data_IF_673155671521
#
_entry.id   IF_673155671521
#
_cell.length_a   1.000
_cell.length_b   1.000
_cell.length_c   1.000
_cell.angle_alpha   90.00
_cell.angle_beta   90.00
_cell.angle_gamma   90.00
#
_symmetry.space_group_name_H-M   'P 1'
#
loop_
_entity.id
_entity.type
_entity.pdbx_description
1 polymer ?
#
# COMPACT_ATOMS: atom_id res chain seq x y z
N UNK A 1 21.41 -8.83 -10.80
CA UNK A 1 20.72 -9.45 -10.22
C UNK A 1 20.70 -9.62 -9.42
N UNK A 2 19.93 -10.00 -8.58
CA UNK A 2 19.50 -10.27 -7.10
C UNK A 2 20.36 -10.97 -6.63
N UNK A 3 20.87 -12.71 -7.11
CA UNK A 3 21.60 -13.57 -6.24
C UNK A 3 22.81 -13.41 -7.46
N UNK A 4 24.21 -13.96 -6.80
CA UNK A 4 25.21 -14.12 -7.78
C UNK A 4 25.87 -15.55 -7.80
N UNK A 5 26.66 -15.64 -8.75
CA UNK A 5 26.98 -17.06 -8.08
C UNK A 5 28.31 -16.77 -7.85
N UNK A 6 29.19 -15.59 -8.09
CA UNK A 6 30.54 -15.28 -7.52
C UNK A 6 30.20 -14.75 -5.86
N UNK A 7 31.34 -15.81 -4.80
CA UNK A 7 31.18 -16.07 -3.24
C UNK A 7 31.25 -14.33 -2.82
N UNK A 8 32.55 -13.68 -3.79
CA UNK A 8 33.03 -12.32 -3.32
C UNK A 8 32.31 -11.29 -3.40
N UNK A 9 31.45 -11.47 -4.39
CA UNK A 9 30.12 -10.40 -4.78
C UNK A 9 28.88 -10.25 -3.89
N UNK A 10 28.49 -11.74 -2.89
CA UNK A 10 27.68 -11.84 -1.99
C UNK A 10 27.87 -11.49 -0.81
N UNK A 11 26.84 -11.12 -0.08
CA UNK A 11 26.68 -10.78 1.15
C UNK A 11 27.46 -11.77 2.39
N UNK A 12 27.34 -13.05 1.71
CA UNK A 12 27.83 -14.17 2.61
C UNK A 12 29.32 -13.60 2.61
N UNK A 13 30.27 -13.26 1.87
CA UNK A 13 31.49 -13.23 1.67
C UNK A 13 31.91 -11.39 2.50
N UNK A 14 30.56 -10.63 2.42
CA UNK A 14 31.07 -9.28 3.59
C UNK A 14 30.91 -9.54 4.70
N UNK A 15 29.99 -10.56 5.29
CA UNK A 15 29.75 -11.13 6.57
C UNK A 15 28.86 -9.85 7.21
N UNK A 16 28.03 -10.47 8.33
CA UNK A 16 27.06 -9.78 8.93
C UNK A 16 27.32 -8.02 9.35
N UNK A 17 28.72 -7.78 10.19
CA UNK A 17 29.14 -6.59 10.66
C UNK A 17 29.47 -5.70 9.46
N UNK A 18 30.10 -6.08 8.77
CA UNK A 18 30.04 -5.57 7.40
C UNK A 18 29.07 -4.51 6.71
N UNK A 19 28.29 -6.05 6.60
CA UNK A 19 26.57 -5.08 5.57
C UNK A 19 26.06 -4.64 6.81
N UNK A 20 26.03 -4.75 7.97
CA UNK A 20 25.36 -3.28 9.04
C UNK A 20 26.12 -2.32 8.58
N UNK A 21 26.94 -1.97 8.83
CA UNK A 21 27.86 -0.70 8.64
C UNK A 21 27.47 -0.34 6.98
N UNK A 22 27.49 -1.10 5.95
CA UNK A 22 27.21 -0.80 5.02
C UNK A 22 25.65 -0.16 4.35
N UNK A 23 24.95 -1.01 5.53
CA UNK A 23 23.70 -0.44 5.45
C UNK A 23 23.30 1.26 5.56
N UNK A 24 23.86 0.93 7.06
CA UNK A 24 24.18 2.62 7.62
C UNK A 24 24.62 3.39 6.45
N UNK A 25 25.45 3.35 6.07
CA UNK A 25 26.04 3.96 4.86
C UNK A 25 25.13 4.36 4.20
N UNK A 26 24.46 3.31 3.47
CA UNK A 26 23.69 3.27 2.07
C UNK A 26 22.57 4.19 2.38
N UNK A 27 21.99 3.74 3.71
CA UNK A 27 20.72 4.87 4.09
C UNK A 27 21.01 6.43 4.88
N UNK A 28 22.13 6.90 4.67
CA UNK A 28 22.85 8.08 5.12
C UNK A 28 21.53 9.02 6.22
N UNK A 29 21.41 10.09 5.21
CA UNK A 29 20.47 10.67 6.66
C UNK A 29 19.44 10.30 7.22
N UNK A 30 18.56 9.28 6.61
CA UNK A 30 17.51 8.42 6.80
C UNK A 30 17.80 7.59 7.93
N UNK A 31 19.16 7.23 8.14
CA UNK A 31 19.20 6.64 9.80
C UNK A 31 19.59 7.22 10.83
N UNK A 32 19.21 7.69 11.50
CA UNK A 32 19.82 9.33 12.51
C UNK A 32 20.34 8.01 13.27
N UNK A 33 21.29 9.02 14.31
CA UNK A 33 22.34 8.24 15.06
C UNK A 33 22.18 7.96 16.42
N UNK A 34 22.70 6.92 17.02
CA UNK A 34 21.74 6.69 18.33
C UNK A 34 21.95 8.05 19.40
N UNK A 35 20.71 7.94 20.61
CA UNK A 35 20.08 6.70 21.06
C UNK A 35 18.83 6.92 19.95
N UNK A 36 18.95 7.41 18.63
CA UNK A 36 17.71 7.69 17.87
C UNK A 36 17.44 6.70 16.83
N UNK A 37 18.45 6.13 16.90
CA UNK A 37 18.79 5.15 15.28
C UNK A 37 19.69 3.86 15.85
N UNK A 38 19.86 3.22 14.48
CA UNK A 38 21.04 2.50 14.94
C UNK A 38 22.26 2.30 15.78
N UNK A 39 22.66 1.36 16.53
CA UNK A 39 23.64 1.82 17.30
C UNK A 39 23.26 1.02 18.86
N UNK A 40 22.30 0.74 19.21
CA UNK A 40 21.87 0.28 20.60
C UNK A 40 20.99 -1.32 20.74
N UNK A 41 20.76 -1.60 21.04
CA UNK A 41 19.56 -3.25 21.38
C UNK A 41 18.30 -2.15 21.04
N UNK A 42 17.96 -1.04 21.43
CA UNK A 42 16.51 -0.43 20.61
C UNK A 42 16.84 1.30 20.56
N UNK A 43 16.09 1.61 19.97
CA UNK A 43 15.87 3.33 19.04
C UNK A 43 15.06 3.79 19.99
N UNK A 44 15.75 4.74 20.52
CA UNK A 44 14.41 5.56 20.77
C UNK A 44 13.99 6.87 20.58
N UNK A 45 12.58 6.61 20.28
CA UNK A 45 11.54 7.10 19.38
C UNK A 45 11.24 8.56 20.31
N UNK A 46 11.12 9.55 19.15
CA UNK A 46 10.47 10.44 19.45
C UNK A 46 9.36 10.46 20.09
N UNK A 47 8.94 10.89 21.13
CA UNK A 47 7.32 11.00 21.47
C UNK A 47 6.81 12.30 20.75
N UNK A 48 5.10 11.38 19.96
CA UNK A 48 4.20 11.75 19.15
C UNK A 48 3.72 13.04 19.98
N UNK A 49 4.17 14.30 19.74
CA UNK A 49 3.67 15.55 20.20
C UNK A 49 1.88 15.67 20.42
N UNK A 50 1.17 15.14 19.17
CA UNK A 50 0.04 14.93 19.21
C UNK A 50 -0.44 14.09 18.49
N UNK A 51 -2.15 13.79 18.49
CA UNK A 51 -2.66 12.64 17.76
C UNK A 51 -2.15 11.20 18.35
N UNK A 52 -3.18 10.46 17.55
CA UNK A 52 -3.03 8.85 17.99
C UNK A 52 -1.89 8.32 17.40
N UNK A 53 -1.00 7.05 17.76
CA UNK A 53 -0.10 6.49 17.24
C UNK A 53 -0.58 5.48 16.33
N UNK A 54 0.04 5.36 15.50
CA UNK A 54 -0.34 4.03 14.23
C UNK A 54 1.54 3.42 14.18
N UNK A 55 0.88 1.83 13.87
CA UNK A 55 1.83 0.97 13.62
C UNK A 55 1.10 0.10 12.64
N UNK A 56 2.15 0.37 11.45
CA UNK A 56 1.47 -1.10 10.17
C UNK A 56 3.06 -1.75 10.04
N UNK A 57 2.82 -2.71 9.70
CA UNK A 57 3.62 -3.89 8.87
C UNK A 57 3.51 -4.50 7.62
N UNK A 58 4.74 -4.37 6.57
CA UNK A 58 3.87 -5.08 5.75
C UNK A 58 5.48 -5.83 5.21
N UNK A 59 5.85 -6.48 4.08
CA UNK A 59 6.51 -7.71 3.55
C UNK A 59 6.81 -7.58 1.97
N UNK A 60 7.92 -7.44 1.42
CA UNK A 60 8.68 -7.72 0.07
C UNK A 60 9.21 -8.89 0.09
N UNK A 61 8.17 -9.68 -0.70
CA UNK A 61 9.10 -11.27 -1.11
C UNK A 61 9.22 -11.18 -2.72
N UNK A 62 10.90 -11.87 -2.97
CA UNK A 62 11.24 -12.01 -4.27
C UNK A 62 10.51 -13.39 -4.27
N UNK A 63 9.99 -13.54 -5.26
CA UNK A 63 8.74 -14.70 -6.16
C UNK A 63 7.97 -14.73 -5.65
N UNK A 64 7.19 -13.52 -5.04
CA UNK A 64 5.84 -13.13 -4.56
C UNK A 64 5.54 -11.47 -4.95
N UNK A 65 6.09 -10.65 -4.54
CA UNK A 65 5.85 -9.40 -4.68
C UNK A 65 6.70 -8.80 -5.50
N UNK A 66 7.83 -9.20 -6.05
CA UNK A 66 8.52 -9.07 -7.18
C UNK A 66 9.48 -10.20 -7.80
N UNK A 67 9.87 -9.92 -8.77
CA UNK A 67 10.70 -10.93 -9.76
C UNK A 67 11.55 -10.12 -10.19
N UNK A 68 12.40 -10.70 -10.96
CA UNK A 68 13.51 -10.05 -11.74
C UNK A 68 13.59 -9.44 -12.71
N UNK A 69 12.34 -8.74 -12.75
CA UNK A 69 12.00 -7.73 -13.82
C UNK A 69 12.06 -6.04 -13.29
N UNK A 70 11.63 -6.31 -11.89
CA UNK A 70 12.09 -5.38 -10.78
C UNK A 70 13.35 -4.49 -10.43
N UNK A 71 13.54 -3.74 -10.77
CA UNK A 71 14.92 -3.21 -10.42
C UNK A 71 15.10 -2.90 -9.23
N UNK A 72 16.30 -3.49 -8.29
CA UNK A 72 16.50 -3.19 -7.04
C UNK A 72 16.17 -1.67 -6.15
N UNK A 73 16.45 -0.96 -7.15
CA UNK A 73 15.49 0.54 -6.27
C UNK A 73 14.66 0.34 -6.47
N UNK A 74 14.11 -0.04 -7.15
CA UNK A 74 12.24 0.03 -7.09
C UNK A 74 11.31 -0.83 -6.19
N UNK A 75 12.07 -1.76 -5.79
CA UNK A 75 11.74 -2.82 -4.97
C UNK A 75 11.83 -2.30 -3.51
N UNK A 76 12.99 -1.70 -3.54
CA UNK A 76 13.58 -0.86 -2.14
C UNK A 76 12.30 0.14 -1.82
N UNK A 77 11.81 1.19 -2.85
CA UNK A 77 11.32 2.10 -2.75
C UNK A 77 9.84 1.56 -2.50
N UNK A 78 9.38 0.55 -3.17
CA UNK A 78 7.73 -0.11 -3.29
C UNK A 78 7.81 -0.56 -1.82
N UNK A 79 8.93 -1.64 -0.74
CA UNK A 79 8.82 -1.80 0.35
C UNK A 79 7.86 -0.74 1.37
N UNK A 80 8.64 0.76 1.07
CA UNK A 80 8.28 2.15 1.87
C UNK A 80 7.11 2.25 1.44
N UNK A 81 6.61 2.62 0.42
CA UNK A 81 5.43 3.00 -0.29
C UNK A 81 4.36 1.89 -0.17
N UNK A 82 4.45 0.62 0.38
CA UNK A 82 2.98 -0.06 0.85
C UNK A 82 2.99 0.58 2.18
N UNK A 83 3.95 0.68 3.40
CA UNK A 83 3.92 0.62 4.34
C UNK A 83 3.14 2.48 4.39
N UNK A 84 3.63 3.57 3.66
CA UNK A 84 2.94 4.49 3.30
C UNK A 84 1.35 4.62 2.90
N UNK A 85 1.06 3.85 2.31
CA UNK A 85 -0.52 3.69 1.90
C UNK A 85 -1.22 3.07 2.81
N UNK A 86 -0.70 2.27 4.03
CA UNK A 86 -1.35 1.60 5.23
C UNK A 86 -1.76 3.03 5.98
N UNK A 87 -0.81 3.57 6.43
CA UNK A 87 -0.36 5.14 6.75
C UNK A 87 -1.36 6.06 6.22
N UNK A 88 -1.76 6.09 5.09
CA UNK A 88 -2.58 7.08 4.44
C UNK A 88 -3.87 6.37 4.58
N UNK A 89 -4.11 5.03 4.59
CA UNK A 89 -5.33 4.75 4.51
C UNK A 89 -6.42 4.73 6.14
N UNK A 90 -5.17 5.07 7.03
CA UNK A 90 -5.79 5.56 8.34
C UNK A 90 -5.68 7.69 8.58
N UNK A 91 -5.28 8.06 7.53
CA UNK A 91 -5.51 9.67 7.36
C UNK A 91 -3.89 9.93 8.09
N UNK A 92 -2.97 9.80 8.22
CA UNK A 92 -1.62 9.46 9.18
C UNK A 92 -0.84 10.39 8.78
N UNK A 93 0.20 10.64 9.26
CA UNK A 93 1.51 10.85 9.04
C UNK A 93 2.55 10.22 9.49
N UNK A 94 3.41 9.63 8.62
CA UNK A 94 4.73 8.31 9.03
C UNK A 94 5.61 9.04 9.82
N UNK A 95 6.30 8.30 10.76
CA UNK A 95 7.33 8.88 10.96
C UNK A 95 8.71 8.11 11.14
N UNK A 96 8.86 7.08 11.98
CA UNK A 96 10.14 6.13 11.90
C UNK A 96 9.55 4.47 11.83
N UNK A 97 10.36 3.95 10.95
CA UNK A 97 10.50 2.26 10.88
C UNK A 97 11.87 1.54 11.33
N UNK A 98 11.08 0.23 11.29
CA UNK A 98 12.02 -0.96 11.30
C UNK A 98 12.12 -1.60 10.17
N UNK A 99 13.49 -2.23 10.10
CA UNK A 99 13.47 -3.26 8.64
C UNK A 99 14.21 -4.30 9.49
N UNK A 100 13.12 -5.37 8.90
CA UNK A 100 14.04 -7.19 9.11
C UNK A 100 14.30 -7.29 7.71
N UNK A 101 15.66 -7.59 7.69
CA UNK A 101 15.91 -8.24 6.24
C UNK A 101 16.43 -9.94 6.69
N UNK A 102 15.86 -10.59 5.32
CA UNK A 102 15.75 -12.25 5.13
C UNK A 102 16.71 -12.31 4.24
N UNK A 103 18.24 -12.59 4.26
CA UNK A 103 18.87 -12.98 2.52
C UNK A 103 19.19 -14.08 2.77
N UNK A 104 19.34 -14.90 1.61
CA UNK A 104 19.93 -16.26 1.90
C UNK A 104 21.57 -15.77 1.09
N UNK A 105 22.27 -16.51 1.52
CA UNK A 105 23.96 -16.15 1.64
C UNK A 105 24.37 -15.46 0.42
N UNK A 106 23.80 -16.00 -1.30
CA UNK A 106 23.90 -15.47 -2.40
C UNK A 106 23.54 -14.46 -2.68
N UNK A 107 22.55 -13.93 -1.69
CA UNK A 107 21.87 -11.97 -2.08
C UNK A 107 23.67 -11.70 -3.01
N UNK A 108 23.48 -10.71 -3.85
CA UNK A 108 24.25 -9.66 -4.48
C UNK A 108 24.39 -8.24 -3.70
N UNK A 109 25.45 -8.25 -3.28
CA UNK A 109 26.11 -7.19 -2.38
C UNK A 109 25.52 -5.70 -3.44
N UNK A 110 26.19 -5.74 -4.38
CA UNK A 110 25.55 -4.62 -5.37
C UNK A 110 24.35 -4.47 -5.42
N UNK A 111 23.58 -5.79 -5.80
CA UNK A 111 21.95 -5.39 -5.89
C UNK A 111 21.41 -4.69 -4.29
N UNK A 112 21.80 -5.11 -3.31
CA UNK A 112 21.61 -4.96 -2.06
C UNK A 112 21.38 -3.53 -1.96
N UNK A 113 22.57 -3.04 -2.06
CA UNK A 113 23.25 -1.47 -1.92
C UNK A 113 21.85 -0.88 -2.87
N UNK A 114 21.65 -1.10 -4.15
CA UNK A 114 20.94 -0.49 -4.90
C UNK A 114 19.67 -0.49 -4.23
N UNK A 115 18.82 -1.50 -3.51
CA UNK A 115 17.71 -1.92 -2.94
C UNK A 115 17.95 -1.01 -1.70
N UNK A 116 18.67 -0.80 -0.90
CA UNK A 116 18.99 0.30 0.06
C UNK A 116 18.85 1.91 -0.15
N UNK A 117 19.51 1.91 -1.51
CA UNK A 117 19.33 3.43 -2.61
C UNK A 117 18.16 3.88 -2.95
N UNK A 118 16.96 2.87 -2.81
CA UNK A 118 15.44 3.00 -2.82
C UNK A 118 14.94 3.38 -1.77
N UNK A 119 15.18 2.44 -0.79
CA UNK A 119 14.66 2.40 0.59
C UNK A 119 14.89 3.93 0.74
N UNK A 120 15.87 4.73 1.05
CA UNK A 120 16.54 5.58 1.42
C UNK A 120 15.86 6.91 0.56
N UNK A 121 15.67 6.60 -0.64
CA UNK A 121 15.21 7.54 -1.33
C UNK A 121 13.39 7.82 -1.28
N UNK A 122 12.83 6.89 -0.74
CA UNK A 122 11.63 6.85 -0.27
C UNK A 122 11.44 7.10 1.08
N UNK A 123 12.09 7.04 1.62
CA UNK A 123 12.43 7.81 3.14
C UNK A 123 12.64 9.33 3.22
N UNK A 124 13.56 9.73 2.60
CA UNK A 124 13.50 11.21 2.27
C UNK A 124 12.75 11.85 1.81
N UNK A 125 11.90 11.07 0.92
CA UNK A 125 10.56 11.96 0.44
C UNK A 125 9.72 11.89 0.66
N UNK A 126 9.36 11.34 2.11
CA UNK A 126 8.43 10.77 2.43
C UNK A 126 8.01 11.42 4.17
N UNK A 127 9.73 11.83 4.77
CA UNK A 127 10.07 12.23 5.73
C UNK A 127 10.17 10.33 6.80
N UNK A 128 10.22 9.68 6.46
CA UNK A 128 10.79 8.62 7.33
C UNK A 128 12.13 8.26 8.04
N UNK A 129 12.11 8.08 8.70
CA UNK A 129 13.69 7.46 9.98
C UNK A 129 13.32 6.40 9.46
N UNK A 130 14.75 5.66 9.28
CA UNK A 130 14.98 4.31 9.57
C UNK A 130 15.67 3.79 10.63
N UNK A 131 15.19 3.91 11.88
CA UNK A 131 15.89 3.97 13.02
C UNK A 131 16.36 2.50 13.48
N UNK A 132 15.97 1.22 13.17
CA UNK A 132 16.78 0.27 13.55
C UNK A 132 15.87 -1.38 12.88
N UNK A 133 16.44 -2.30 13.04
CA UNK A 133 16.23 -3.30 12.16
C UNK A 133 16.73 -4.63 12.58
N UNK A 134 16.66 -5.75 11.57
CA UNK A 134 17.23 -6.96 12.11
C UNK A 134 18.04 -7.65 10.57
N UNK A 135 19.05 -8.50 10.80
CA UNK A 135 19.05 -8.93 10.04
C UNK A 135 19.98 -10.26 10.00
N UNK A 136 18.95 -11.78 8.80
CA UNK A 136 18.68 -13.06 9.37
C UNK A 136 19.41 -13.90 8.22
N UNK A 137 20.34 -15.28 8.03
CA UNK A 137 20.24 -15.77 7.08
C UNK A 137 19.20 -16.85 7.08
N UNK A 138 19.08 -16.61 5.45
CA UNK A 138 17.69 -17.87 5.79
C UNK A 138 18.34 -18.65 3.87
N UNK A 139 17.96 -19.33 4.00
CA UNK A 139 17.67 -20.90 2.52
C UNK A 139 18.81 -20.04 0.73
N UNK A 140 19.63 -19.86 0.81
CA UNK A 140 20.18 -19.74 -0.56
C UNK A 140 19.17 -19.56 -1.82
N UNK A 141 19.24 -18.86 -2.46
CA UNK A 141 18.44 -17.96 -3.08
C UNK A 141 16.59 -17.63 -2.81
N UNK A 142 16.80 -17.02 -1.71
CA UNK A 142 15.60 -15.90 -0.88
C UNK A 142 15.76 -14.97 -0.63
N UNK A 143 15.33 -14.36 -0.65
CA UNK A 143 15.06 -12.90 -0.23
C UNK A 143 13.73 -12.36 0.60
N UNK A 144 13.67 -11.80 1.46
CA UNK A 144 12.48 -11.28 2.03
C UNK A 144 13.10 -10.01 2.73
N UNK A 145 12.37 -8.88 2.81
CA UNK A 145 12.53 -7.75 3.66
C UNK A 145 11.10 -7.11 4.29
N UNK A 146 10.61 -7.03 5.38
CA UNK A 146 9.59 -6.60 6.19
C UNK A 146 9.80 -5.60 6.97
N UNK A 147 8.97 -4.67 7.05
CA UNK A 147 8.89 -3.16 7.23
C UNK A 147 7.84 -2.84 8.26
N UNK A 148 8.47 -2.53 9.34
CA UNK A 148 7.45 -1.90 10.34
C UNK A 148 7.67 -0.79 10.57
N UNK A 149 6.57 0.46 10.33
CA UNK A 149 6.26 1.74 10.16
C UNK A 149 5.31 2.33 11.14
N UNK A 150 5.97 3.35 11.61
CA UNK A 150 5.03 3.85 12.72
C UNK A 150 4.36 5.83 12.14
N UNK A 151 3.62 5.77 12.76
CA UNK A 151 2.74 7.19 12.33
C UNK A 151 2.06 7.50 13.04
N UNK A 152 1.22 8.73 12.80
CA UNK A 152 0.32 9.63 13.89
C UNK A 152 -0.85 9.85 13.12
N UNK A 153 -2.41 10.21 13.41
CA UNK A 153 -3.34 10.78 12.86
C UNK A 153 -4.17 11.14 13.94
N UNK A 154 -4.77 12.69 13.89
CA UNK A 154 -5.59 13.13 15.48
C UNK A 154 -6.76 12.54 15.16
N UNK A 155 -7.47 12.00 13.98
CA UNK A 155 -8.68 11.55 13.44
C UNK A 155 -8.31 10.51 12.72
N UNK A 156 -7.87 9.01 13.21
CA UNK A 156 -7.66 8.00 12.87
C UNK A 156 -9.09 7.81 12.02
N UNK A 157 -9.12 7.26 10.54
CA UNK A 157 -10.16 6.99 9.57
C UNK A 157 -10.31 5.63 9.63
N UNK A 158 -11.29 4.65 10.40
CA UNK A 158 -11.25 3.38 10.06
C UNK A 158 -12.40 2.73 9.12
N UNK A 159 -11.75 1.51 8.76
CA UNK A 159 -12.60 0.62 7.51
C UNK A 159 -14.13 0.19 8.16
N UNK A 160 -14.15 0.17 8.99
CA UNK A 160 -15.56 -0.81 9.92
C UNK A 160 -16.72 1.14 10.58
N UNK A 161 -16.34 2.19 9.99
CA UNK A 161 -17.07 3.21 10.17
C UNK A 161 -18.05 3.65 9.15
N UNK A 162 -18.26 2.99 7.95
CA UNK A 162 -19.19 2.79 7.33
C UNK A 162 -20.65 2.63 7.24
N UNK A 163 -21.61 3.58 7.17
CA UNK A 163 -23.20 3.71 7.41
C UNK A 163 -23.94 3.20 6.24
N UNK A 164 -25.13 2.78 6.63
CA UNK A 164 -25.91 2.44 5.58
C UNK A 164 -26.27 3.71 4.41
N UNK A 165 -26.11 3.63 3.49
CA UNK A 165 -26.96 4.82 2.50
C UNK A 165 -25.53 6.01 2.93
N UNK A 166 -24.25 5.35 2.79
CA UNK A 166 -22.81 6.19 2.82
C UNK A 166 -22.38 6.15 1.00
N UNK A 167 -21.89 7.11 0.76
CA UNK A 167 -21.81 6.71 -0.47
C UNK A 167 -19.91 6.65 -0.53
N UNK A 168 -19.88 5.70 -1.76
CA UNK A 168 -18.94 4.69 -1.77
C UNK A 168 -17.95 5.78 -3.49
N UNK A 169 -16.47 5.72 -2.91
CA UNK A 169 -15.48 6.73 -3.80
C UNK A 169 -14.19 5.80 -3.97
N UNK A 170 -13.77 5.87 -4.70
CA UNK A 170 -12.37 5.56 -5.41
C UNK A 170 -11.73 6.83 -5.66
N UNK A 171 -10.20 6.63 -5.55
CA UNK A 171 -9.45 8.22 -6.16
C UNK A 171 -8.93 6.63 -7.35
N UNK A 172 -8.55 7.83 -8.60
CA UNK A 172 -7.27 7.83 -9.15
C UNK A 172 -7.98 7.00 -10.21
N UNK A 173 -7.37 5.54 -10.85
CA UNK A 173 -8.11 4.82 -12.13
C UNK A 173 -6.88 3.31 -11.21
N UNK A 174 -7.71 2.19 -11.66
CA UNK A 174 -7.72 0.80 -11.66
C UNK A 174 -7.64 -0.16 -12.10
N UNK A 175 -6.41 -1.18 -11.60
CA UNK A 175 -5.94 -2.64 -12.85
C UNK A 175 -4.91 -2.32 -13.51
N UNK A 176 -4.00 -3.27 -13.81
CA UNK A 176 -3.19 -3.41 -14.66
C UNK A 176 -2.21 -3.12 -14.23
N UNK A 177 -1.96 -3.05 -12.58
CA UNK A 177 -1.00 -2.58 -11.58
C UNK A 177 0.40 -3.71 -12.03
N UNK A 178 0.39 -4.73 -12.12
CA UNK A 178 1.50 -5.45 -12.41
C UNK A 178 2.58 -4.91 -13.86
N UNK A 179 1.41 -3.95 -14.66
CA UNK A 179 2.31 -3.24 -15.64
C UNK A 179 3.24 -1.85 -15.62
N UNK A 180 3.13 -1.75 -13.96
CA UNK A 180 4.07 -0.82 -13.10
C UNK A 180 3.74 0.12 -12.31
N UNK A 181 2.19 -0.03 -11.66
CA UNK A 181 1.74 0.80 -10.83
C UNK A 181 1.78 0.37 -9.57
N UNK A 182 2.07 -1.08 -9.57
CA UNK A 182 2.38 -1.85 -8.37
C UNK A 182 3.63 -1.47 -7.72
N UNK A 183 4.71 -0.75 -8.00
CA UNK A 183 5.75 -0.31 -7.67
C UNK A 183 6.05 1.32 -7.82
N UNK A 184 5.26 1.75 -8.56
CA UNK A 184 5.51 3.12 -9.02
C UNK A 184 4.83 4.17 -8.68
N UNK A 185 3.78 3.82 -8.00
CA UNK A 185 2.16 4.32 -7.17
C UNK A 185 2.90 5.26 -6.00
N UNK A 186 2.19 6.65 -6.01
CA UNK A 186 2.36 8.10 -5.26
C UNK A 186 1.51 7.45 -4.04
N UNK A 187 1.97 7.04 -2.72
CA UNK A 187 0.69 6.55 -1.25
C UNK A 187 0.48 7.74 -1.36
N UNK A 188 -1.14 7.83 -1.44
CA UNK A 188 -2.04 8.86 -0.88
C UNK A 188 -2.14 9.49 0.34
N UNK A 189 -0.86 9.91 0.78
CA UNK A 189 -0.67 10.43 2.10
C UNK A 189 -1.34 11.81 2.54
N UNK A 190 -1.66 12.73 1.26
CA UNK A 190 -1.52 14.37 1.46
C UNK A 190 -3.17 13.95 1.07
N UNK A 191 -4.06 13.68 0.27
CA UNK A 191 -5.43 13.09 0.25
C UNK A 191 -6.15 12.75 0.95
N UNK A 192 -5.04 11.69 1.86
CA UNK A 192 -6.09 11.24 3.00
C UNK A 192 -6.25 12.30 4.49
N UNK A 193 -4.91 12.36 4.73
CA UNK A 193 -4.52 13.70 5.39
C UNK A 193 -5.74 14.51 5.11
N UNK A 194 -6.74 15.12 4.09
CA UNK A 194 -7.27 15.75 3.34
C UNK A 194 -8.89 15.38 4.19
N UNK A 195 -9.07 14.04 3.43
CA UNK A 195 -10.25 13.50 3.65
C UNK A 195 -10.37 13.07 5.53
N UNK A 196 -9.47 13.12 6.53
CA UNK A 196 -9.60 12.90 7.61
C UNK A 196 -10.26 14.10 8.18
N UNK A 197 -9.66 15.54 7.55
CA UNK A 197 -10.44 16.45 7.73
C UNK A 197 -11.72 17.27 7.66
N UNK A 198 -12.27 16.16 6.68
CA UNK A 198 -13.92 16.00 6.08
C UNK A 198 -14.93 15.43 7.77
N UNK A 199 -15.42 16.55 7.92
CA UNK A 199 -16.51 15.38 8.46
C UNK A 199 -17.79 14.46 8.38
N UNK A 200 -17.65 14.72 6.55
CA UNK A 200 -18.23 13.76 5.55
C UNK A 200 -17.53 12.06 5.44
N UNK A 201 -16.36 11.73 5.70
CA UNK A 201 -15.25 10.77 5.59
C UNK A 201 -16.12 10.13 6.42
N UNK A 202 -16.81 8.77 6.78
CA UNK A 202 -16.98 8.20 7.19
C UNK A 202 -16.29 6.33 7.43
N UNK A 203 -15.81 5.98 6.24
CA UNK A 203 -14.59 5.17 6.49
C UNK A 203 -13.94 5.39 5.22
N UNK A 204 -12.77 4.99 5.23
CA UNK A 204 -11.28 4.40 4.61
C UNK A 204 -10.40 3.22 4.67
N UNK A 205 -10.33 2.75 3.41
CA UNK A 205 -8.76 1.60 3.47
C UNK A 205 -8.09 2.20 1.87
N UNK A 206 -6.98 1.62 1.85
CA UNK A 206 -6.49 1.69 0.52
C UNK A 206 -6.91 0.24 -0.38
N UNK A 207 -6.79 0.36 -1.61
CA UNK A 207 -6.84 -0.88 -2.85
C UNK A 207 -5.66 -1.35 -2.69
N UNK A 208 -5.57 -3.11 -2.09
CA UNK A 208 -4.71 -3.81 -2.19
C UNK A 208 -4.49 -5.30 -2.60
N UNK A 209 -5.79 -5.32 -2.69
CA UNK A 209 -6.64 -7.21 -2.85
C UNK A 209 -7.34 -6.77 -4.23
N UNK A 210 -7.85 -6.04 -4.75
CA UNK A 210 -8.61 -5.92 -6.05
C UNK A 210 -9.77 -5.03 -5.28
N UNK A 211 -10.52 -4.58 -5.97
CA UNK A 211 -12.05 -3.59 -5.88
C UNK A 211 -12.76 -4.31 -5.46
N UNK A 212 -13.00 -5.67 -5.71
CA UNK A 212 -13.92 -6.42 -5.73
C UNK A 212 -13.99 -7.24 -4.06
N UNK A 213 -13.20 -7.04 -3.78
CA UNK A 213 -12.69 -8.21 -2.28
C UNK A 213 -12.89 -6.70 -1.27
N UNK A 214 -11.92 -5.93 -1.66
CA UNK A 214 -11.78 -4.36 -0.45
C UNK A 214 -13.35 -3.81 -0.10
N UNK A 215 -13.91 -3.70 -1.53
CA UNK A 215 -15.30 -3.16 -1.00
C UNK A 215 -16.19 -4.10 0.22
N UNK A 216 -16.08 -5.56 0.19
CA UNK A 216 -16.80 -6.28 1.35
C UNK A 216 -15.82 -5.86 2.64
N UNK A 217 -14.61 -5.46 2.45
CA UNK A 217 -14.28 -5.04 3.64
C UNK A 217 -14.82 -4.14 4.21
N UNK A 218 -14.96 -3.58 3.37
CA UNK A 218 -15.15 -1.60 3.62
C UNK A 218 -17.19 -1.83 4.08
N UNK A 219 -17.93 -2.57 3.49
CA UNK A 219 -18.90 -2.93 3.83
C UNK A 219 -19.56 -2.61 4.99
N UNK A 220 -20.49 -2.43 5.67
CA UNK A 220 -21.35 -2.59 6.82
C UNK A 220 -21.72 -3.70 7.11
N UNK A 221 -21.98 -4.07 8.46
CA UNK A 221 -22.75 -5.26 8.66
C UNK A 221 -24.26 -5.04 8.06
N UNK A 222 -25.02 -6.15 7.59
CA UNK A 222 -26.63 -6.02 7.25
C UNK A 222 -26.70 -5.14 6.16
N UNK A 223 -25.20 -4.64 5.55
CA UNK A 223 -25.44 -3.98 4.24
C UNK A 223 -24.86 -4.98 2.62
N UNK A 224 -25.19 -4.45 1.49
CA UNK A 224 -24.74 -4.80 0.81
C UNK A 224 -23.69 -3.51 0.03
N UNK A 225 -23.26 -3.46 -1.17
CA UNK A 225 -22.53 -3.06 -2.05
C UNK A 225 -23.27 -2.59 -3.15
N UNK A 226 -24.07 -1.43 -3.37
CA UNK A 226 -24.70 -1.49 -4.52
C UNK A 226 -23.58 -0.21 -5.38
N UNK A 227 -23.11 -1.84 -6.63
CA UNK A 227 -22.16 -0.96 -7.30
C UNK A 227 -22.51 -0.37 -8.71
N UNK A 228 -22.13 0.59 -9.30
CA UNK A 228 -21.97 1.20 -11.17
C UNK A 228 -20.88 0.99 -11.38
N UNK A 229 -21.14 -0.73 -12.59
CA UNK A 229 -20.01 -0.91 -13.14
C UNK A 229 -19.46 0.16 -14.10
N UNK A 230 -20.44 0.42 -14.50
CA UNK A 230 -20.08 1.58 -15.68
C UNK A 230 -18.72 2.88 -15.11
N UNK A 231 -19.05 3.14 -13.51
CA UNK A 231 -18.31 4.37 -13.30
C UNK A 231 -17.30 4.10 -12.92
N UNK A 232 -16.63 2.19 -12.64
CA UNK A 232 -15.58 2.25 -12.18
C UNK A 232 -14.29 2.95 -12.92
N UNK A 233 -13.44 3.44 -12.55
CA UNK A 233 -12.51 3.89 -13.77
C UNK A 233 -11.38 3.26 -13.47
N UNK A 234 -11.16 2.95 -15.35
CA UNK A 234 -10.32 1.99 -15.28
C UNK A 234 -8.87 2.52 -16.02
N UNK A 235 -7.84 1.87 -15.31
CA UNK A 235 -6.62 2.12 -16.22
C UNK A 235 -6.05 1.73 -17.13
N UNK A 236 -5.96 2.78 -18.18
CA UNK A 236 -5.56 2.21 -19.36
C UNK A 236 -4.31 1.07 -19.80
N UNK A 237 -3.47 1.03 -18.44
CA UNK A 237 -2.67 -0.20 -18.47
C UNK A 237 -3.73 -1.50 -18.03
N UNK A 238 -4.85 -1.61 -17.64
CA UNK A 238 -5.97 -2.92 -17.32
C UNK A 238 -6.52 -3.34 -19.09
N UNK A 239 -6.74 -1.92 -19.72
CA UNK A 239 -7.29 -2.20 -21.13
C UNK A 239 -5.69 -2.98 -21.82
N UNK A 240 -4.78 -2.58 -21.73
CA UNK A 240 -3.45 -3.18 -22.33
C UNK A 240 -3.46 -4.80 -21.52
N UNK A 241 -3.63 -5.27 -20.58
CA UNK A 241 -3.25 -6.59 -19.63
C UNK A 241 -4.91 -7.14 -20.69
N UNK A 242 -5.64 -6.89 -20.97
CA UNK A 242 -7.17 -7.46 -21.36
C UNK A 242 -6.40 -7.82 -22.78
N UNK A 243 -5.95 -7.17 -23.35
CA UNK A 243 -5.07 -7.70 -24.57
C UNK A 243 -4.20 -8.92 -24.52
N UNK A 244 -3.70 -8.84 -23.46
CA UNK A 244 -2.53 -9.65 -22.93
C UNK A 244 -3.15 -11.36 -22.26
N UNK A 245 -4.51 -11.17 -21.71
CA UNK A 245 -5.24 -12.27 -20.92
C UNK A 245 -6.63 -12.44 -21.48
N UNK A 246 -6.81 -13.67 -20.66
CA UNK A 246 -8.29 -13.77 -20.89
C UNK A 246 -9.02 -13.23 -20.31
N UNK A 247 -8.60 -11.75 -19.50
CA UNK A 247 -10.04 -10.92 -18.95
C UNK A 247 -9.81 -10.04 -19.18
N UNK A 248 -11.25 -9.13 -19.37
CA UNK A 248 -11.65 -7.79 -19.63
C UNK A 248 -11.34 -6.83 -18.79
N UNK A 249 -10.97 -5.68 -19.33
CA UNK A 249 -10.19 -4.53 -18.67
C UNK A 249 -11.07 -4.21 -17.33
N UNK A 250 -12.32 -4.36 -17.05
CA UNK A 250 -13.13 -4.03 -16.01
C UNK A 250 -12.82 -5.09 -14.93
N UNK A 251 -12.81 -6.36 -15.21
CA UNK A 251 -11.87 -7.72 -13.93
C UNK A 251 -10.48 -7.50 -13.85
N UNK A 252 -9.84 -6.33 -14.56
CA UNK A 252 -8.44 -6.41 -14.03
C UNK A 252 -8.70 -5.37 -12.99
N UNK A 253 -9.36 -4.50 -13.21
CA UNK A 253 -9.60 -3.13 -12.04
C UNK A 253 -10.00 -3.68 -10.71
N UNK A 254 -11.03 -4.82 -10.74
CA UNK A 254 -12.28 -5.52 -10.27
C UNK A 254 -10.93 -6.28 -9.19
N UNK A 255 -10.16 -7.07 -9.67
CA UNK A 255 -9.69 -8.37 -9.13
C UNK A 255 -7.75 -8.15 -9.07
N UNK A 256 -7.21 -7.10 -9.89
CA UNK A 256 -5.81 -6.98 -9.77
C UNK A 256 -5.02 -6.92 -8.85
N UNK A 257 -5.49 -6.23 -7.59
CA UNK A 257 -4.80 -5.38 -6.57
C UNK A 257 -4.04 -4.70 -6.90
N UNK A 258 -2.66 -3.95 -5.87
CA UNK A 258 -1.93 -3.09 -5.73
C UNK A 258 -1.90 -1.52 -6.25
N UNK A 259 -3.58 -1.48 -6.57
CA UNK A 259 -3.84 -0.28 -6.94
C UNK A 259 -2.83 0.81 -6.18
N UNK A 260 -3.12 0.84 -4.80
CA UNK A 260 -2.66 1.51 -3.53
C UNK A 260 -3.63 2.79 -4.10
N UNK A 261 -4.59 2.97 -4.42
CA UNK A 261 -5.88 4.12 -4.64
C UNK A 261 -6.38 4.06 -2.72
N UNK A 262 -6.99 5.06 -2.79
CA UNK A 262 -8.00 5.31 -1.88
C UNK A 262 -9.53 4.80 -2.19
N UNK A 263 -9.93 3.77 -0.94
CA UNK A 263 -11.45 3.38 -0.95
C UNK A 263 -11.62 3.84 -0.16
N UNK A 264 -12.91 4.48 0.12
CA UNK A 264 -13.78 5.31 1.14
C UNK A 264 -15.03 5.47 0.57
N UNK A 265 -16.00 6.15 1.91
CA UNK A 265 -17.11 6.50 1.93
C UNK A 265 -17.42 7.69 2.72
N UNK A 266 -18.61 8.52 2.37
CA UNK A 266 -18.75 9.64 2.52
C UNK A 266 -20.62 8.89 3.11
N UNK A 267 -20.83 10.18 4.28
CA UNK A 267 -21.91 9.94 4.63
C UNK A 267 -23.40 10.20 3.69
N UNK A 268 -24.22 9.40 3.79
CA UNK A 268 -25.32 9.73 2.63
C UNK A 268 -25.73 10.94 2.60
N UNK A 269 -25.99 11.39 3.98
CA UNK A 269 -26.97 12.86 3.77
C UNK A 269 -25.95 13.73 3.12
N UNK A 270 -24.91 13.58 3.18
CA UNK A 270 -23.79 14.82 2.36
C UNK A 270 -24.08 15.26 1.67
N UNK A 271 -23.80 16.86 0.86
CA UNK A 271 -24.31 17.71 -0.31
C UNK A 271 -22.46 17.31 -1.29
N UNK A 272 -23.19 15.79 -1.92
CA UNK A 272 -21.78 15.28 -3.15
C UNK A 272 -21.49 16.81 -3.63
N UNK A 273 -22.27 17.14 -4.77
CA UNK A 273 -21.69 18.43 -5.73
C UNK A 273 -20.41 19.20 -4.56
N UNK A 274 -21.09 19.97 -3.77
CA UNK A 274 -20.16 20.92 -2.93
C UNK A 274 -18.60 19.44 -2.53
N UNK A 275 -19.00 18.63 -1.72
CA UNK A 275 -17.98 17.70 -1.63
C UNK A 275 -16.68 17.40 -2.74
N UNK A 276 -17.61 16.69 -3.82
CA UNK A 276 -16.83 16.25 -5.03
C UNK A 276 -15.99 18.28 -5.47
N UNK A 277 -16.67 18.94 -5.46
CA UNK A 277 -16.03 20.46 -6.02
C UNK A 277 -14.77 20.92 -4.80
N UNK A 278 -14.82 20.34 -3.60
CA UNK A 278 -13.98 20.63 -3.01
C UNK A 278 -12.80 19.69 -3.05
N UNK A 279 -12.73 18.92 -3.58
CA UNK A 279 -11.69 17.80 -3.85
C UNK A 279 -11.10 18.29 -5.26
N UNK A 280 -11.93 18.84 -6.10
CA UNK A 280 -11.35 18.78 -7.31
C UNK A 280 -10.31 20.25 -6.92
N UNK A 281 -11.22 21.37 -6.19
CA UNK A 281 -9.57 22.24 -6.35
C UNK A 281 -8.89 21.98 -5.61
N UNK A 282 -8.66 20.98 -4.62
CA UNK A 282 -7.73 20.61 -3.36
C UNK A 282 -6.79 19.27 -4.59
N UNK A 283 -7.32 18.84 -4.73
CA UNK A 283 -6.35 17.82 -6.00
C UNK A 283 -7.26 18.10 -7.86
N UNK A 284 -6.39 18.87 -8.31
CA UNK A 284 -6.67 18.85 -9.60
C UNK A 284 -6.32 17.72 -10.42
N UNK A 285 -5.35 16.99 -10.09
CA UNK A 285 -4.58 15.91 -11.36
C UNK A 285 -5.08 14.89 -10.75
N UNK A 286 -5.54 14.50 -9.24
CA UNK A 286 -6.26 13.48 -9.06
C UNK A 286 -7.76 13.49 -9.00
N UNK A 287 -8.15 12.39 -10.10
CA UNK A 287 -9.88 11.93 -9.93
C UNK A 287 -10.15 11.58 -8.99
N UNK A 288 -11.59 12.27 -8.96
CA UNK A 288 -12.51 11.50 -7.40
C UNK A 288 -13.55 11.15 -8.58
N UNK A 289 -14.03 8.90 -8.05
CA UNK A 289 -14.85 8.69 -8.67
C UNK A 289 -16.13 7.89 -7.61
N UNK A 290 -17.22 8.44 -7.76
CA UNK A 290 -18.14 7.71 -7.10
C UNK A 290 -18.79 6.53 -7.53
N UNK A 291 -18.36 5.21 -6.96
CA UNK A 291 -18.49 3.99 -7.65
C UNK A 291 -20.00 3.29 -6.85
N UNK A 292 -20.95 3.91 -5.99
CA UNK A 292 -21.56 3.15 -5.63
C UNK A 292 -22.30 3.82 -4.24
N UNK A 293 -22.74 2.89 -3.68
CA UNK A 293 -23.67 3.05 -1.95
C UNK A 293 -23.90 1.71 -1.60
N UNK A 294 -23.46 2.03 0.06
CA UNK A 294 -23.67 1.13 0.95
C UNK A 294 -25.16 1.02 0.89
N UNK A 295 -26.52 -0.27 0.96
CA UNK A 295 -27.42 -0.08 0.93
C UNK A 295 -27.66 -1.17 1.88
N UNK A 296 -29.08 -1.13 2.43
CA UNK A 296 -29.50 -2.68 3.44
C UNK A 296 -29.93 -3.37 2.62
N UNK A 297 -29.05 -4.43 3.66
CA UNK A 297 -29.21 -5.99 2.85
C UNK A 297 -29.05 -6.76 4.08
N UNK A 298 -30.00 -8.09 4.47
CA UNK A 298 -29.96 -8.75 5.32
C UNK A 298 -28.86 -9.90 5.03
N UNK A 299 -28.77 -10.17 3.82
CA UNK A 299 -27.37 -11.29 3.23
C UNK A 299 -26.56 -10.72 3.10
N UNK A 300 -25.84 -9.91 4.34
CA UNK A 300 -24.21 -9.93 4.53
C UNK A 300 -23.26 -10.06 3.20
N UNK A 301 -22.49 -8.70 2.86
CA UNK A 301 -21.33 -8.41 2.38
C UNK A 301 -21.72 -9.19 0.92
N UNK A 302 -22.27 -8.40 0.29
CA UNK A 302 -23.14 -8.49 -1.02
C UNK A 302 -22.55 -7.56 -2.12
N UNK A 303 -21.76 -7.80 -3.12
CA UNK A 303 -21.52 -6.79 -3.76
C UNK A 303 -22.81 -7.01 -5.20
N UNK A 304 -23.47 -6.22 -5.33
CA UNK A 304 -24.63 -5.99 -6.47
C UNK A 304 -24.27 -5.11 -7.63
N UNK A 305 -24.88 -5.45 -8.60
CA UNK A 305 -24.89 -4.36 -9.91
C UNK A 305 -25.63 -3.53 -9.91
N UNK A 306 -25.59 -2.15 -9.79
CA UNK A 306 -26.67 -1.45 -9.68
C UNK A 306 -27.56 -1.40 -10.75
N UNK A 307 -27.11 -1.43 -12.05
CA UNK A 307 -28.01 -1.86 -13.32
C UNK A 307 -28.63 -2.95 -13.18
N UNK A 308 -28.40 -3.76 -12.67
CA UNK A 308 -29.03 -5.30 -13.32
C UNK A 308 -29.72 -5.74 -11.69
N UNK A 309 -29.24 -5.45 -10.55
CA UNK A 309 -29.49 -6.05 -9.13
C UNK A 309 -28.98 -7.26 -9.20
N UNK A 310 -28.40 -8.10 -9.88
CA UNK A 310 -27.37 -9.13 -9.64
C UNK A 310 -26.13 -9.48 -8.65
N UNK A 311 -26.07 -10.24 -8.18
CA UNK A 311 -24.78 -10.41 -7.17
C UNK A 311 -23.91 -10.65 -7.70
N UNK A 312 -22.13 -10.30 -7.86
CA UNK A 312 -21.75 -10.25 -8.51
C UNK A 312 -20.88 -10.99 -7.66
N UNK A 313 -20.36 -12.48 -8.09
CA UNK A 313 -19.77 -12.97 -7.34
C UNK A 313 -18.22 -13.79 -7.69
N UNK A 314 -17.83 -12.85 -9.03
CA UNK A 314 -17.21 -12.97 -10.02
C UNK A 314 -15.81 -12.24 -9.96
N UNK A 315 -15.56 -11.22 -8.79
CA UNK A 315 -14.11 -10.53 -8.74
C UNK A 315 -14.42 -10.85 -7.10
N UNK A 316 -13.35 -11.79 -7.24
CA UNK A 316 -12.94 -12.78 -5.95
C UNK A 316 -11.60 -11.92 -5.46
N UNK A 317 -10.97 -10.82 -6.25
CA UNK A 317 -9.65 -10.55 -5.49
C UNK A 317 -8.61 -11.28 -5.27
N UNK A 318 -6.95 -10.30 -5.15
CA UNK A 318 -6.64 -11.66 -4.53
C UNK A 318 -6.17 -12.11 -2.86
N UNK A 319 -5.69 -13.50 -2.89
CA UNK A 319 -6.19 -14.22 -1.57
C UNK A 319 -4.85 -14.97 -1.53
N UNK A 320 -4.02 -14.73 -0.40
CA UNK A 320 -2.93 -15.75 0.54
C UNK A 320 -3.42 -17.18 0.68
N UNK A 321 -2.67 -18.15 -0.15
CA UNK A 321 -2.98 -19.31 0.74
C UNK A 321 -3.86 -20.11 -0.53
N UNK A 322 -4.72 -19.32 -1.44
CA UNK A 322 -5.64 -20.15 -2.71
C UNK A 322 -4.36 -20.73 -3.66
N UNK A 323 -4.65 -21.83 -3.79
CA UNK A 323 -3.75 -22.60 -4.90
C UNK A 323 -4.48 -21.85 -6.34
N UNK A 324 -4.17 -21.68 -6.94
CA UNK A 324 -4.67 -20.91 -8.47
C UNK A 324 -5.41 -22.09 -9.41
#
# INVERSE_FOLDING_TARGET
>A
MIFTKVYEDSIAYLGERTLLSNIQKWLGPCSPPAPHGMGDDCAVLVPFSSGKPLLTTDSLTFGQHFDISLSAKDAGAKLIKRNLSDIAAMGGTPSSAVLALLCGPNVSTKWLQQFFEGVRKACFDYSVSLVGGDVSQVKKGAFSAVLSLTGTSSVPILRQTAQKNDLIYVTGSLGGSALGKHYAFIPRLVEARWLAKQSECSAMMDLTDGLGKDLSVLCPDKCAVEINLSAVPIASSAYKMAEQSKRNALEHAMCDGEDYELLFSITGNSNRSKFESRWAAAFPELSLTNIGAFIADSRTSKLLDKKTNKVLSMYPGFEHFKQP
#
